data_IF_784370496959
#
_entry.id   IF_784370496959
#
_cell.length_a   1.000
_cell.length_b   1.000
_cell.length_c   1.000
_cell.angle_alpha   90.00
_cell.angle_beta   90.00
_cell.angle_gamma   90.00
#
_symmetry.space_group_name_H-M   'P 1'
#
loop_
_entity.id
_entity.type
_entity.pdbx_description
1 polymer ?
#
# COMPACT_ATOMS: atom_id res chain seq x y z
N UNK A 1 13.31 18.15 0.08
CA UNK A 1 12.32 17.17 -0.07
C UNK A 1 12.77 16.15 -0.44
N UNK A 2 13.13 15.02 -0.58
CA UNK A 2 13.44 13.90 -1.01
C UNK A 2 11.84 13.28 -1.70
N UNK A 3 11.52 13.33 -2.86
CA UNK A 3 11.05 12.59 -3.82
C UNK A 3 11.12 11.10 -3.49
N UNK A 4 11.16 10.72 -2.37
CA UNK A 4 11.32 9.11 -2.18
C UNK A 4 10.20 8.52 -3.33
N UNK A 5 11.03 7.87 -4.67
CA UNK A 5 9.80 6.92 -5.29
C UNK A 5 9.14 6.21 -4.44
N UNK A 6 7.53 5.89 -4.72
CA UNK A 6 6.97 4.98 -4.08
C UNK A 6 5.90 4.83 -4.84
N UNK A 7 5.16 3.55 -4.67
CA UNK A 7 3.82 2.68 -5.22
C UNK A 7 2.95 3.60 -4.55
N UNK A 8 1.68 4.20 -5.09
CA UNK A 8 0.35 4.86 -4.59
C UNK A 8 -0.82 3.34 -4.93
N UNK A 9 -1.24 2.82 -4.66
CA UNK A 9 -2.18 2.03 -4.17
C UNK A 9 -3.24 2.35 -3.26
N UNK A 10 -4.66 2.47 -4.19
CA UNK A 10 -5.76 2.70 -4.48
C UNK A 10 -6.60 1.50 -4.16
N UNK A 11 -7.19 1.02 -3.07
CA UNK A 11 -7.91 -0.25 -2.65
C UNK A 11 -9.21 0.00 -3.29
N UNK A 12 -10.31 -0.75 -4.20
CA UNK A 12 -11.15 -1.04 -4.48
C UNK A 12 -12.85 -0.45 -3.43
N UNK A 13 -12.00 -1.37 -2.39
CA UNK A 13 -12.85 -1.32 -0.85
C UNK A 13 -11.99 -0.13 0.06
N UNK A 14 -12.75 0.53 0.10
CA UNK A 14 -12.45 1.25 1.84
C UNK A 14 -12.01 0.50 2.64
N UNK A 15 -10.12 0.63 3.05
CA UNK A 15 -9.00 -0.60 3.94
C UNK A 15 -9.27 0.20 5.25
N UNK A 16 -9.12 -0.45 6.43
CA UNK A 16 -9.22 0.03 7.75
C UNK A 16 -8.23 0.70 7.84
N UNK A 17 -7.68 2.28 8.25
CA UNK A 17 -6.24 2.45 8.81
C UNK A 17 -5.86 2.00 10.31
N UNK A 18 -5.75 0.96 10.89
CA UNK A 18 -5.13 0.55 12.12
C UNK A 18 -4.55 1.27 12.49
N UNK A 19 -3.16 2.22 11.76
CA UNK A 19 -1.84 2.80 12.14
C UNK A 19 -2.51 3.98 12.52
N UNK A 20 -3.81 4.55 12.33
CA UNK A 20 -3.62 6.32 12.57
C UNK A 20 -3.74 7.14 11.25
N UNK A 21 -2.93 6.84 10.62
CA UNK A 21 -2.32 7.94 9.34
C UNK A 21 -4.05 9.18 9.11
N UNK A 22 -3.06 9.99 8.82
CA UNK A 22 -3.91 10.98 8.26
C UNK A 22 -5.04 10.74 7.13
N UNK A 23 -4.37 9.96 6.37
CA UNK A 23 -5.43 9.62 4.69
C UNK A 23 -5.89 8.12 5.08
N UNK A 24 -6.69 7.71 4.42
CA UNK A 24 -6.99 6.36 4.54
C UNK A 24 -7.54 5.69 2.98
N UNK A 25 -7.33 6.43 2.24
CA UNK A 25 -7.63 6.43 0.29
C UNK A 25 -6.84 5.74 -0.10
N UNK A 26 -5.79 5.82 0.09
CA UNK A 26 -4.75 5.43 -0.45
C UNK A 26 -3.63 4.47 0.46
N UNK A 27 -3.01 3.36 -0.11
CA UNK A 27 -1.76 2.84 0.50
C UNK A 27 -0.53 2.80 -0.16
N UNK A 28 0.57 3.41 0.84
CA UNK A 28 1.75 3.71 -0.41
C UNK A 28 2.62 2.24 0.10
N UNK A 29 3.50 1.97 -0.85
CA UNK A 29 4.79 0.84 -0.96
C UNK A 29 6.15 1.75 -1.22
N UNK A 30 6.93 2.37 -0.29
CA UNK A 30 7.88 2.62 -0.13
C UNK A 30 9.12 2.04 -1.52
N UNK A 31 9.89 2.59 -1.99
CA UNK A 31 11.02 2.25 -3.13
C UNK A 31 11.84 1.59 -2.59
N UNK A 32 12.46 1.91 -1.22
CA UNK A 32 13.33 1.41 -0.29
C UNK A 32 13.12 0.22 0.33
N UNK A 33 11.66 -0.06 0.30
CA UNK A 33 10.99 -1.14 1.01
C UNK A 33 11.73 -2.50 0.34
N UNK A 34 11.73 -3.30 1.52
CA UNK A 34 13.07 -4.91 0.98
C UNK A 34 12.45 -5.61 0.14
N UNK A 35 10.75 -5.78 -0.21
CA UNK A 35 9.56 -6.82 -0.40
C UNK A 35 9.24 -5.74 -1.83
N UNK A 36 9.70 -4.73 -2.67
CA UNK A 36 8.82 -3.63 -3.35
C UNK A 36 8.78 -4.22 -4.63
N UNK A 37 9.63 -4.89 -5.37
CA UNK A 37 9.36 -5.76 -6.67
C UNK A 37 7.88 -6.95 -6.33
N UNK A 38 8.31 -7.26 -5.48
CA UNK A 38 7.28 -8.47 -4.92
C UNK A 38 5.56 -8.27 -4.38
N UNK A 39 5.76 -6.64 -3.97
CA UNK A 39 4.43 -6.53 -3.35
C UNK A 39 3.63 -5.63 -4.87
N UNK A 40 4.51 -5.10 -5.60
CA UNK A 40 4.11 -4.33 -6.87
C UNK A 40 3.31 -5.87 -7.73
N UNK A 41 4.58 -6.53 -8.10
CA UNK A 41 3.81 -7.80 -8.96
C UNK A 41 2.54 -8.30 -8.54
N UNK A 42 2.48 -8.63 -6.90
CA UNK A 42 1.36 -9.03 -6.80
C UNK A 42 0.03 -7.82 -6.50
N UNK A 43 0.51 -6.86 -6.51
CA UNK A 43 -0.59 -5.71 -6.56
C UNK A 43 -0.97 -5.57 -7.90
N UNK A 44 -0.08 -6.19 -9.10
CA UNK A 44 -0.17 -5.82 -10.58
C UNK A 44 -1.14 -7.01 -10.72
N UNK A 45 -0.81 -8.20 -10.53
CA UNK A 45 -1.38 -9.78 -10.49
C UNK A 45 -3.01 -9.19 -10.16
N UNK A 46 -3.26 -8.70 -8.98
CA UNK A 46 -4.47 -8.85 -8.06
C UNK A 46 -5.48 -7.69 -9.53
N UNK A 47 -4.74 -7.08 -9.37
CA UNK A 47 -5.73 -6.11 -10.64
C UNK A 47 -6.02 -6.13 -11.95
N UNK A 48 -5.37 -7.63 -12.46
CA UNK A 48 -5.21 -8.07 -14.04
C UNK A 48 -6.35 -9.25 -13.85
N UNK A 49 -6.23 -10.08 -12.40
CA UNK A 49 -7.33 -10.84 -12.50
C UNK A 49 -8.56 -10.54 -11.74
N UNK A 50 -8.45 -9.48 -11.11
CA UNK A 50 -9.90 -8.65 -10.10
C UNK A 50 -10.05 -9.44 -9.03
N UNK A 51 -8.76 -10.45 -8.75
CA UNK A 51 -8.81 -11.01 -7.85
C UNK A 51 -8.76 -10.15 -6.33
N UNK A 52 -9.57 -9.82 -5.10
CA UNK A 52 -9.24 -9.72 -3.68
C UNK A 52 -8.00 -9.70 -3.26
N UNK A 53 -7.32 -8.80 -2.30
CA UNK A 53 -5.92 -9.41 -1.74
C UNK A 53 -5.74 -8.30 -0.48
N UNK A 54 -5.19 -9.26 0.05
CA UNK A 54 -5.37 -8.82 1.92
C UNK A 54 -4.47 -7.84 2.09
N UNK A 55 -4.22 -6.78 2.39
CA UNK A 55 -3.21 -5.71 2.42
C UNK A 55 -2.99 -5.74 4.01
N UNK A 56 -1.78 -6.00 4.34
CA UNK A 56 -1.60 -5.63 5.70
C UNK A 56 -0.05 -4.14 5.70
N UNK A 57 -1.29 -3.34 6.22
CA UNK A 57 -0.18 -2.26 6.50
C UNK A 57 0.57 -1.72 7.97
N UNK A 58 1.61 -1.38 7.86
CA UNK A 58 2.50 -1.00 9.24
C UNK A 58 3.18 0.39 9.24
N UNK A 59 2.83 0.94 9.83
CA UNK A 59 3.20 2.55 10.36
C UNK A 59 2.25 3.43 9.00
N UNK A 60 2.99 4.86 9.28
CA UNK A 60 2.60 5.98 8.26
C UNK A 60 3.82 6.29 7.09
N UNK A 61 3.52 6.32 5.83
CA UNK A 61 4.58 7.10 4.87
C UNK A 61 3.74 8.54 4.43
N UNK A 62 4.76 9.69 5.06
CA UNK A 62 4.48 10.46 4.17
C UNK A 62 4.52 10.72 3.06
N UNK A 63 3.60 11.72 2.63
CA UNK A 63 3.41 12.23 1.27
C UNK A 63 2.40 13.15 0.75
N UNK A 64 2.50 14.30 0.15
CA UNK A 64 1.95 15.17 -0.26
C UNK A 64 1.30 16.18 1.01
N UNK A 65 1.57 16.27 1.67
CA UNK A 65 1.76 17.10 3.09
C UNK A 65 0.79 16.14 3.76
N UNK A 66 0.59 14.75 3.99
CA UNK A 66 0.09 13.93 5.16
C UNK A 66 0.38 12.88 4.96
N UNK A 67 -0.44 11.69 5.61
CA UNK A 67 0.31 10.72 5.95
C UNK A 67 -0.67 9.47 5.70
N UNK A 68 -0.04 8.47 5.25
CA UNK A 68 -1.04 7.26 4.60
C UNK A 68 -0.09 5.69 4.62
N UNK A 69 -0.60 4.61 5.36
CA UNK A 69 -0.87 3.75 5.27
C UNK A 69 0.71 3.29 4.51
N UNK A 70 1.62 2.83 5.26
CA UNK A 70 2.30 2.16 4.61
C UNK A 70 2.43 0.54 4.57
N UNK A 71 2.41 -0.27 3.37
CA UNK A 71 1.73 -1.41 2.99
C UNK A 71 3.49 -1.83 3.00
N UNK A 72 3.02 -3.14 4.24
CA UNK A 72 4.31 -4.06 4.36
C UNK A 72 4.59 -5.73 3.60
N UNK A 73 3.03 -6.18 4.23
CA UNK A 73 3.12 -7.51 3.18
C UNK A 73 1.66 -7.35 2.42
N UNK A 74 1.52 -8.36 1.59
CA UNK A 74 0.40 -9.31 0.47
C UNK A 74 0.15 -10.40 1.21
N UNK A 75 -1.26 -10.45 1.39
CA UNK A 75 -1.79 -12.00 1.58
C UNK A 75 -2.89 -11.94 0.67
N UNK A 76 -3.51 -13.43 0.46
CA UNK A 76 -4.85 -13.56 0.07
C UNK A 76 -5.71 -14.95 0.75
N UNK A 77 -6.29 -14.65 0.88
CA UNK A 77 -7.41 -15.50 1.72
C UNK A 77 -8.21 -16.70 1.00
N UNK A 78 -7.43 -17.05 0.16
CA UNK A 78 -7.55 -18.41 -0.91
C UNK A 78 -7.02 -19.37 -0.65
#
# INVERSE_FOLDING_TARGET
>A
MESSAFLAVRPATPYANPTGCSSSSLAIIPADHPAYKQLLAVVMLAKETGKPLQLYALGCYAAWGETFPSFYAAGSDW
#
